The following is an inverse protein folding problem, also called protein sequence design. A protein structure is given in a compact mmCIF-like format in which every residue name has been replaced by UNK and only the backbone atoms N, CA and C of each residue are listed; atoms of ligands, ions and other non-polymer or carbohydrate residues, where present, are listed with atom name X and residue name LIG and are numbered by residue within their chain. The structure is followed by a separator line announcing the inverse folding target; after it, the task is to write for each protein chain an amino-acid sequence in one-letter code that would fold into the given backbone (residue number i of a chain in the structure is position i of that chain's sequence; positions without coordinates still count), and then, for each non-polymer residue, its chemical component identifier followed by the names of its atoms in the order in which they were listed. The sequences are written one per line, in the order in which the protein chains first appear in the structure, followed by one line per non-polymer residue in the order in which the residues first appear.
data_IF_114924668838
#
_entry.id   IF_114924668838
#
_cell.length_a   1.000
_cell.length_b   1.000
_cell.length_c   1.000
_cell.angle_alpha   90.00
_cell.angle_beta   90.00
_cell.angle_gamma   90.00
#
_symmetry.space_group_name_H-M   'P 1'
#
loop_
_entity.id
_entity.type
_entity.pdbx_description
1 polymer ?
#
# COMPACT_ATOMS: atom_id res chain seq x y z
N UNK A 1 -0.63 0.45 -16.56
CA UNK A 1 0.25 2.18 -16.68
C UNK A 1 1.14 2.35 -17.49
N UNK A 2 1.12 2.96 -18.57
CA UNK A 2 2.00 2.63 -19.32
C UNK A 2 2.61 4.25 -19.09
N UNK A 3 3.96 4.15 -18.84
CA UNK A 3 4.47 5.76 -18.57
C UNK A 3 5.88 5.39 -19.92
N UNK A 4 5.93 6.60 -20.43
CA UNK A 4 6.88 7.52 -21.63
C UNK A 4 7.54 8.38 -20.40
N UNK A 5 8.39 7.93 -20.47
CA UNK A 5 9.59 9.12 -19.68
C UNK A 5 10.51 9.59 -20.22
N UNK A 6 10.76 11.16 -19.98
CA UNK A 6 11.92 11.51 -21.48
C UNK A 6 13.06 12.09 -20.19
N UNK A 7 14.40 11.65 -19.58
CA UNK A 7 15.54 11.58 -18.85
C UNK A 7 15.98 12.77 -19.68
N UNK A 8 16.47 13.82 -18.14
CA UNK A 8 17.40 14.65 -18.47
C UNK A 8 18.25 14.04 -16.62
N UNK A 9 19.32 14.60 -16.91
CA UNK A 9 20.05 13.85 -16.14
C UNK A 9 20.06 13.83 -14.44
N UNK A 10 19.15 14.26 -13.95
CA UNK A 10 18.57 14.65 -12.60
C UNK A 10 17.05 14.74 -12.43
N UNK A 11 16.81 14.89 -13.54
CA UNK A 11 15.23 14.71 -13.47
C UNK A 11 14.38 13.89 -14.39
N UNK A 12 13.25 13.42 -13.93
CA UNK A 12 12.26 12.81 -14.78
C UNK A 12 11.29 13.44 -14.99
N UNK A 13 10.54 13.63 -16.34
CA UNK A 13 9.27 14.08 -16.32
C UNK A 13 8.52 12.84 -16.74
N UNK A 14 7.15 12.54 -16.53
CA UNK A 14 6.28 11.21 -16.36
C UNK A 14 5.16 11.69 -17.06
N UNK A 15 3.91 11.29 -17.87
CA UNK A 15 2.51 11.50 -17.74
C UNK A 15 1.87 10.52 -17.01
N UNK A 16 0.53 10.93 -16.54
CA UNK A 16 -0.25 9.53 -15.78
C UNK A 16 -1.82 10.40 -16.43
N UNK A 17 -2.44 9.39 -16.62
CA UNK A 17 -4.14 9.82 -17.11
C UNK A 17 -4.65 10.18 -15.42
N UNK A 18 -5.06 11.19 -15.42
CA UNK A 18 -5.80 11.38 -13.80
C UNK A 18 -7.86 11.11 -13.89
N UNK A 19 -7.63 10.00 -13.37
CA UNK A 19 -9.20 9.05 -13.54
C UNK A 19 -10.42 10.40 -12.57
N UNK A 20 -9.92 11.71 -11.98
CA UNK A 20 -10.67 12.42 -11.12
C UNK A 20 -11.25 13.81 -12.04
N UNK A 21 -10.09 13.19 -13.40
CA UNK A 21 -10.15 14.73 -14.50
C UNK A 21 -10.81 14.28 -15.77
N UNK A 22 -11.44 13.75 -15.74
CA UNK A 22 -11.80 12.90 -16.91
C UNK A 22 -10.83 12.09 -17.71
N UNK A 23 -9.73 11.02 -16.91
CA UNK A 23 -8.76 10.61 -17.77
C UNK A 23 -7.44 11.78 -19.23
N UNK A 24 -7.66 12.91 -18.54
CA UNK A 24 -6.61 13.82 -18.85
C UNK A 24 -5.35 13.93 -18.30
N UNK A 25 -4.40 13.73 -19.71
CA UNK A 25 -2.83 14.07 -18.75
C UNK A 25 -2.25 14.55 -18.39
N UNK A 26 -1.79 14.40 -16.74
CA UNK A 26 -1.16 15.65 -15.83
C UNK A 26 0.23 14.96 -16.47
N UNK A 27 1.45 15.90 -16.27
CA UNK A 27 2.37 15.55 -16.64
C UNK A 27 2.74 16.46 -15.41
N UNK A 28 3.92 15.19 -14.80
CA UNK A 28 4.85 15.56 -13.26
C UNK A 28 6.57 15.51 -13.59
N UNK A 29 7.47 16.39 -13.23
CA UNK A 29 8.88 16.43 -13.53
C UNK A 29 9.02 16.20 -11.61
N UNK A 30 10.06 15.84 -11.56
CA UNK A 30 10.95 15.35 -10.38
C UNK A 30 11.93 14.32 -10.02
N UNK A 31 12.81 14.76 -9.39
CA UNK A 31 13.93 13.85 -9.27
C UNK A 31 14.11 12.39 -9.37
N UNK A 32 15.12 11.85 -9.97
CA UNK A 32 15.08 10.35 -10.66
C UNK A 32 15.17 9.78 -9.09
N UNK A 33 15.94 9.86 -8.17
CA UNK A 33 15.92 9.04 -6.78
C UNK A 33 14.55 9.25 -6.20
N UNK A 34 13.69 10.24 -6.20
CA UNK A 34 12.02 10.10 -5.68
C UNK A 34 11.71 9.05 -6.85
N UNK A 35 11.10 9.23 -7.83
CA UNK A 35 10.74 8.70 -9.15
C UNK A 35 10.97 7.48 -8.70
N UNK A 36 12.34 6.79 -8.72
CA UNK A 36 12.44 5.22 -8.30
C UNK A 36 12.04 5.07 -6.99
N UNK A 37 12.19 5.51 -5.53
CA UNK A 37 11.42 4.79 -4.63
C UNK A 37 9.98 4.93 -4.37
N UNK A 38 9.36 5.87 -5.31
CA UNK A 38 7.60 5.81 -5.20
C UNK A 38 7.11 4.41 -6.38
N UNK A 39 8.01 4.51 -7.28
CA UNK A 39 8.03 3.11 -8.39
C UNK A 39 8.03 1.92 -7.55
N UNK A 40 9.10 1.82 -6.21
CA UNK A 40 9.15 0.83 -5.51
C UNK A 40 8.39 0.20 -4.67
N UNK A 41 7.72 1.09 -4.08
CA UNK A 41 6.50 0.91 -2.91
C UNK A 41 5.42 0.52 -4.16
N UNK A 42 5.24 0.81 -4.55
CA UNK A 42 4.28 -0.06 -5.61
C UNK A 42 4.08 -1.79 -6.20
N UNK A 43 5.94 -1.78 -6.26
CA UNK A 43 5.94 -3.18 -7.07
C UNK A 43 6.13 -3.99 -5.34
N UNK A 44 5.35 -5.20 -5.05
CA UNK A 44 5.49 -5.74 -3.95
C UNK A 44 6.62 -6.67 -4.52
N UNK A 45 7.18 -7.32 -3.22
CA UNK A 45 8.74 -8.07 -3.47
C UNK A 45 7.81 -9.52 -4.11
N UNK A 46 8.71 -9.88 -4.67
CA UNK A 46 8.51 -11.29 -5.73
C UNK A 46 7.75 -12.72 -5.01
N UNK A 47 7.89 -12.31 -3.61
CA UNK A 47 7.29 -13.64 -2.78
C UNK A 47 5.85 -13.26 -1.93
N UNK A 48 5.83 -11.72 -2.11
CA UNK A 48 4.99 -11.31 -1.14
C UNK A 48 3.27 -11.47 -1.95
N UNK A 49 2.97 -12.67 -0.89
CA UNK A 49 1.63 -12.52 -1.32
C UNK A 49 0.53 -11.82 -0.59
N UNK A 50 -0.11 -10.84 -1.59
CA UNK A 50 -1.22 -9.80 -0.70
C UNK A 50 -2.32 -11.01 -0.39
N UNK A 51 -2.78 -10.95 0.78
CA UNK A 51 -4.30 -11.86 0.89
C UNK A 51 -5.79 -11.31 0.89
N UNK A 52 -5.94 -11.72 -0.80
CA UNK A 52 -7.00 -11.35 -1.27
C UNK A 52 -8.26 -11.39 -0.62
N UNK A 53 -8.94 -10.79 -0.39
CA UNK A 53 -10.66 -10.39 0.13
C UNK A 53 -11.30 -11.73 0.36
N UNK A 54 -10.52 -12.80 0.83
CA UNK A 54 -10.90 -14.42 1.06
C UNK A 54 -9.82 -15.01 2.10
N UNK A 55 -10.27 -14.70 3.47
CA UNK A 55 -9.67 -15.56 4.50
C UNK A 55 -10.64 -15.05 5.80
N UNK A 56 -10.01 -15.72 7.10
CA UNK A 56 -10.58 -15.34 8.20
C UNK A 56 -11.62 -13.93 8.40
N UNK A 57 -11.63 -13.08 7.09
CA UNK A 57 -11.94 -11.67 7.03
C UNK A 57 -12.93 -11.23 6.28
N UNK A 58 -13.35 -12.49 5.46
CA UNK A 58 -14.10 -12.98 3.94
C UNK A 58 -15.61 -12.25 4.63
N UNK A 59 -16.42 -11.62 3.60
CA UNK A 59 -17.77 -11.22 4.07
C UNK A 59 -18.50 -12.37 4.03
N UNK A 60 -18.47 -13.35 3.23
CA UNK A 60 -18.80 -14.96 3.61
C UNK A 60 -18.14 -15.56 4.00
N UNK A 61 -18.16 -16.16 5.06
CA UNK A 61 -17.54 -16.29 6.17
C UNK A 61 -18.41 -17.72 6.41
N UNK A 62 -18.13 -19.43 6.49
CA UNK A 62 -19.49 -20.46 7.15
C UNK A 62 -19.45 -20.27 8.35
N UNK A 63 -20.64 -20.52 8.43
CA UNK A 63 -20.59 -20.60 10.30
C UNK A 63 -19.51 -21.66 11.11
N UNK A 64 -19.19 -22.61 10.15
CA UNK A 64 -18.57 -23.07 11.30
C UNK A 64 -17.23 -22.29 11.46
N UNK A 65 -16.65 -21.80 10.29
CA UNK A 65 -15.34 -20.99 11.08
C UNK A 65 -15.42 -19.58 11.54
N UNK A 66 -16.92 -18.94 11.61
CA UNK A 66 -17.52 -17.86 12.52
C UNK A 66 -17.45 -18.14 13.83
N UNK A 67 -17.74 -19.76 14.40
CA UNK A 67 -17.78 -20.45 15.54
C UNK A 67 -16.53 -20.61 15.71
N UNK A 68 -15.83 -20.99 15.22
CA UNK A 68 -14.72 -21.40 15.80
C UNK A 68 -13.70 -19.91 15.48
N UNK A 69 -13.63 -18.62 14.78
CA UNK A 69 -13.09 -17.55 14.59
C UNK A 69 -13.47 -16.67 16.16
N UNK A 70 -14.66 -16.89 16.82
CA UNK A 70 -15.46 -16.30 17.87
C UNK A 70 -15.06 -17.08 19.10
N UNK A 71 -14.37 -18.27 18.82
CA UNK A 71 -13.85 -18.97 20.23
C UNK A 71 -12.54 -18.40 20.29
N UNK A 72 -11.78 -18.29 19.20
CA UNK A 72 -10.14 -17.45 19.63
C UNK A 72 -9.86 -16.14 18.72
N UNK A 73 -11.52 -15.51 19.35
CA UNK A 73 -11.12 -13.86 18.98
C UNK A 73 -11.13 -13.60 20.64
N UNK A 74 -9.51 -13.22 20.53
CA UNK A 74 -8.59 -12.33 21.97
C UNK A 74 -9.37 -11.20 22.05
N UNK A 75 -9.93 -10.72 23.32
CA UNK A 75 -10.74 -8.93 23.33
C UNK A 75 -9.14 -8.43 23.70
N UNK A 76 -8.72 -7.82 22.32
CA UNK A 76 -8.00 -6.54 22.18
C UNK A 76 -8.40 -5.57 22.32
N UNK A 77 -7.69 -4.76 23.94
CA UNK A 77 -7.60 -3.02 24.03
C UNK A 77 -7.65 -2.80 22.49
N UNK A 78 -8.67 -1.52 22.47
CA UNK A 78 -8.46 -0.49 21.55
C UNK A 78 -7.03 0.13 21.05
N UNK A 79 -6.72 -0.09 20.77
CA UNK A 79 -5.14 0.41 20.01
C UNK A 79 -5.29 1.42 19.67
N UNK A 80 -4.71 2.78 19.74
CA UNK A 80 -4.37 3.98 19.20
C UNK A 80 -4.00 3.92 17.49
N UNK A 81 -3.46 2.98 17.07
CA UNK A 81 -3.08 2.20 16.07
C UNK A 81 -3.40 1.17 15.45
N UNK A 82 -3.58 1.57 14.22
CA UNK A 82 -4.03 0.28 13.44
C UNK A 82 -3.35 -0.76 13.47
N UNK A 83 -3.90 -2.41 13.36
CA UNK A 83 -2.99 -3.36 13.40
C UNK A 83 -1.64 -3.15 12.48
N UNK A 84 -1.81 -2.75 11.48
CA UNK A 84 -0.94 -2.48 10.27
C UNK A 84 -0.10 -1.19 10.42
N UNK A 85 -0.31 -0.26 11.32
CA UNK A 85 0.66 0.99 11.76
C UNK A 85 1.41 0.32 12.90
N UNK A 86 0.82 -0.66 13.67
CA UNK A 86 1.56 -1.04 14.92
C UNK A 86 2.36 -2.14 14.67
N UNK A 87 2.09 -2.66 13.49
CA UNK A 87 3.24 -4.16 13.38
C UNK A 87 4.25 -3.34 11.98
N UNK A 88 4.02 -1.99 11.15
CA UNK A 88 4.92 -1.22 10.80
C UNK A 88 5.55 -0.71 11.90
N UNK A 89 5.24 -0.34 12.79
CA UNK A 89 6.19 0.52 13.88
C UNK A 89 6.85 -0.63 14.48
N UNK A 90 6.59 -1.81 15.41
CA UNK A 90 6.92 -2.98 15.22
C UNK A 90 8.06 -3.76 14.96
N UNK A 91 8.03 -3.45 13.32
CA UNK A 91 9.03 -4.65 12.87
C UNK A 91 9.98 -3.24 11.89
N UNK A 92 9.50 -2.40 12.05
CA UNK A 92 10.43 -1.44 10.64
C UNK A 92 10.74 -0.06 11.96
N UNK A 93 10.45 0.13 12.53
CA UNK A 93 10.28 1.65 13.94
C UNK A 93 10.22 2.58 12.87
N UNK A 94 9.06 2.43 11.98
CA UNK A 94 8.93 3.29 11.00
C UNK A 94 7.41 3.84 10.65
N UNK A 95 6.66 4.38 11.06
CA UNK A 95 5.05 4.77 10.67
C UNK A 95 4.83 5.05 9.19
N UNK A 96 3.99 4.17 8.74
CA UNK A 96 4.21 3.54 7.41
C UNK A 96 2.92 4.77 6.61
N UNK A 97 2.32 5.64 7.23
CA UNK A 97 1.86 7.16 6.64
C UNK A 97 2.66 8.22 7.30
N UNK A 98 3.59 8.25 7.88
CA UNK A 98 4.44 9.58 8.15
C UNK A 98 6.03 9.38 7.38
N UNK A 99 6.15 10.23 6.63
CA UNK A 99 7.43 10.70 5.81
C UNK A 99 8.90 11.04 6.88
N UNK A 100 9.55 10.10 6.89
CA UNK A 100 10.77 10.76 7.79
C UNK A 100 11.41 12.19 6.78
N UNK A 101 11.28 12.87 7.66
CA UNK A 101 12.31 14.43 7.13
C UNK A 101 13.43 14.25 6.49
#
# INVERSE_FOLDING_TARGET
MYFQSKTSYEKVTFFFNDLADDKKKKYVTMDIDKFVQQILIHLPPKNFKMINRFGFYGRNITAKLKNIVKKYKKSFSKSEYSFYVKQSIDTFGVHPFMCPY
#
